data_IF_717477839511
#
_entry.id   IF_717477839511
#
_cell.length_a   1.000
_cell.length_b   1.000
_cell.length_c   1.000
_cell.angle_alpha   90.00
_cell.angle_beta   90.00
_cell.angle_gamma   90.00
#
_symmetry.space_group_name_H-M   'P 1'
#
loop_
_entity.id
_entity.type
_entity.pdbx_description
1 polymer ?
#
# COMPACT_ATOMS: atom_id res chain seq x y z
N UNK A 1 -45.09 -72.33 55.64
CA UNK A 1 -44.25 -72.26 54.66
C UNK A 1 -44.45 -71.80 53.26
N UNK A 2 -45.87 -70.67 53.05
CA UNK A 2 -46.16 -70.22 51.99
C UNK A 2 -46.61 -69.32 51.51
N UNK A 3 -46.06 -68.28 52.05
CA UNK A 3 -46.58 -67.01 51.68
C UNK A 3 -45.23 -65.45 51.77
N UNK A 4 -43.77 -66.28 51.62
CA UNK A 4 -42.89 -65.41 51.57
C UNK A 4 -42.28 -65.14 50.01
N UNK A 5 -42.77 -65.83 49.14
CA UNK A 5 -42.43 -66.14 47.49
C UNK A 5 -43.38 -65.57 46.71
N UNK A 6 -44.44 -64.52 47.35
CA UNK A 6 -45.32 -63.88 46.44
C UNK A 6 -45.18 -62.28 46.66
N UNK A 7 -44.10 -61.52 47.32
CA UNK A 7 -44.19 -60.34 47.03
C UNK A 7 -42.70 -59.99 46.93
N UNK A 8 -42.02 -60.87 45.69
CA UNK A 8 -40.17 -59.82 45.11
C UNK A 8 -40.94 -60.24 43.85
N UNK A 9 -41.74 -60.48 43.34
CA UNK A 9 -42.14 -60.13 41.42
C UNK A 9 -42.21 -58.25 40.86
N UNK A 10 -42.45 -57.76 41.96
CA UNK A 10 -42.90 -56.07 41.37
C UNK A 10 -42.00 -55.19 41.81
N UNK A 11 -40.84 -55.16 41.83
CA UNK A 11 -39.88 -54.65 41.63
C UNK A 11 -38.64 -54.98 40.48
N UNK A 12 -39.47 -54.59 39.09
CA UNK A 12 -38.41 -54.79 38.28
C UNK A 12 -38.20 -52.83 37.95
N UNK A 13 -37.48 -52.72 37.94
CA UNK A 13 -36.42 -51.70 37.58
C UNK A 13 -37.12 -50.79 36.77
N UNK A 14 -37.54 -49.95 36.97
CA UNK A 14 -37.96 -48.62 36.17
C UNK A 14 -36.61 -48.38 35.74
N UNK A 15 -35.68 -48.34 35.06
CA UNK A 15 -34.68 -47.99 34.54
C UNK A 15 -35.22 -46.71 34.03
N UNK A 16 -34.92 -45.76 34.56
CA UNK A 16 -35.20 -44.19 34.54
C UNK A 16 -34.07 -43.96 33.09
N UNK A 17 -34.74 -44.26 31.83
CA UNK A 17 -33.91 -43.74 30.82
C UNK A 17 -33.43 -42.26 31.33
N UNK A 18 -32.62 -42.00 32.13
CA UNK A 18 -31.98 -40.34 32.12
C UNK A 18 -31.65 -40.46 30.63
N UNK A 19 -32.84 -39.73 29.96
CA UNK A 19 -32.87 -38.99 28.68
C UNK A 19 -31.44 -38.31 29.55
N UNK A 20 -30.53 -38.21 28.45
CA UNK A 20 -29.04 -37.05 28.22
C UNK A 20 -29.92 -36.31 27.47
N UNK A 21 -30.16 -34.93 28.67
CA UNK A 21 -30.46 -34.09 27.91
C UNK A 21 -29.07 -33.96 27.04
N UNK A 22 -29.48 -33.17 25.49
CA UNK A 22 -28.74 -33.10 24.77
C UNK A 22 -27.96 -31.86 25.17
N UNK A 23 -26.88 -31.80 25.94
CA UNK A 23 -26.13 -30.60 26.19
C UNK A 23 -26.02 -29.48 25.32
N UNK A 24 -27.01 -28.51 25.19
CA UNK A 24 -26.77 -27.41 24.30
C UNK A 24 -25.29 -26.79 23.76
N UNK A 25 -24.01 -27.33 24.20
CA UNK A 25 -23.03 -27.34 24.00
C UNK A 25 -22.15 -27.82 23.80
N UNK A 26 -21.99 -28.67 23.03
CA UNK A 26 -21.45 -30.05 22.31
C UNK A 26 -19.98 -29.68 22.72
N UNK A 27 -18.99 -28.89 23.30
CA UNK A 27 -17.78 -28.84 23.67
C UNK A 27 -17.67 -29.14 25.53
N UNK A 28 -18.70 -28.78 25.63
CA UNK A 28 -18.61 -29.23 27.77
C UNK A 28 -18.76 -30.65 27.73
N UNK A 29 -18.28 -31.30 28.85
CA UNK A 29 -18.18 -32.70 28.88
C UNK A 29 -19.86 -33.01 30.45
N UNK A 30 -19.56 -33.88 30.47
CA UNK A 30 -20.75 -34.57 31.32
C UNK A 30 -20.61 -34.46 32.55
N UNK A 31 -19.84 -33.37 33.21
CA UNK A 31 -19.41 -32.85 34.56
C UNK A 31 -19.18 -31.29 34.49
N UNK A 32 -19.86 -30.64 33.02
CA UNK A 32 -20.12 -29.36 32.74
C UNK A 32 -18.42 -28.58 32.35
N UNK A 33 -17.45 -29.62 32.47
CA UNK A 33 -15.79 -29.13 32.38
C UNK A 33 -15.48 -28.64 30.67
N UNK A 34 -15.19 -27.56 30.58
CA UNK A 34 -14.77 -27.38 29.05
C UNK A 34 -13.65 -28.23 28.38
N UNK A 35 -14.18 -28.52 26.92
CA UNK A 35 -13.28 -29.82 26.70
C UNK A 35 -12.31 -28.56 25.42
N UNK A 36 -11.38 -28.47 25.33
CA UNK A 36 -10.65 -27.59 24.61
C UNK A 36 -10.92 -27.36 23.02
N UNK A 37 -10.40 -29.16 22.50
CA UNK A 37 -10.25 -29.50 21.26
C UNK A 37 -11.36 -29.41 20.51
N UNK A 38 -12.91 -29.86 20.96
CA UNK A 38 -13.93 -29.64 20.93
C UNK A 38 -14.89 -28.38 20.86
N UNK A 39 -14.06 -27.40 21.94
CA UNK A 39 -14.48 -25.96 21.50
C UNK A 39 -13.62 -25.10 19.98
N UNK A 40 -12.35 -25.78 20.13
CA UNK A 40 -11.98 -25.09 18.97
C UNK A 40 -12.56 -25.76 17.24
N UNK A 41 -12.98 -26.95 17.23
CA UNK A 41 -13.47 -27.46 16.63
C UNK A 41 -14.86 -27.00 16.16
N UNK A 42 -15.78 -26.46 17.29
CA UNK A 42 -16.86 -25.96 17.08
C UNK A 42 -16.86 -24.06 16.64
N UNK A 43 -15.78 -23.79 17.22
CA UNK A 43 -15.54 -22.62 16.90
C UNK A 43 -14.85 -22.83 14.98
N UNK A 44 -14.47 -23.27 14.98
CA UNK A 44 -13.65 -23.45 13.40
C UNK A 44 -14.88 -23.60 12.12
N UNK A 45 -15.99 -24.78 13.07
CA UNK A 45 -17.02 -25.08 11.95
C UNK A 45 -18.02 -23.69 12.04
N UNK A 46 -18.23 -22.40 13.20
CA UNK A 46 -18.91 -21.77 12.87
C UNK A 46 -17.70 -20.63 12.32
N UNK A 47 -16.97 -20.66 11.97
CA UNK A 47 -15.80 -19.18 11.66
C UNK A 47 -14.55 -20.26 11.09
N UNK A 48 -15.06 -20.97 9.51
CA UNK A 48 -13.79 -21.33 9.21
C UNK A 48 -12.32 -20.38 8.99
N UNK A 49 -11.24 -20.61 9.80
CA UNK A 49 -10.28 -19.55 9.68
C UNK A 49 -8.58 -20.37 9.15
N UNK A 50 -7.69 -19.74 9.05
CA UNK A 50 -6.67 -19.60 8.40
C UNK A 50 -5.67 -19.09 9.30
N UNK A 51 -4.41 -19.61 9.51
CA UNK A 51 -3.58 -18.86 10.73
C UNK A 51 -2.24 -18.78 9.66
N UNK A 52 -1.70 -17.44 9.32
CA UNK A 52 -0.65 -16.96 8.86
C UNK A 52 0.40 -15.84 9.62
N UNK A 53 1.67 -16.45 10.16
CA UNK A 53 2.70 -16.01 10.90
C UNK A 53 2.12 -15.16 12.15
N UNK A 54 1.11 -16.05 12.65
CA UNK A 54 0.54 -16.16 13.89
C UNK A 54 -0.30 -14.85 13.68
N UNK A 55 -1.35 -14.23 12.62
CA UNK A 55 -2.54 -13.55 12.07
C UNK A 55 -3.45 -14.98 11.86
N UNK A 56 -4.78 -14.53 12.55
CA UNK A 56 -5.69 -15.19 11.84
C UNK A 56 -6.46 -14.56 10.58
N UNK A 57 -6.94 -15.28 9.95
CA UNK A 57 -7.59 -15.00 8.89
C UNK A 57 -9.14 -15.58 8.34
N UNK A 58 -10.26 -14.91 8.29
CA UNK A 58 -11.27 -15.93 8.05
C UNK A 58 -11.95 -15.46 6.28
N UNK A 59 -13.02 -15.84 5.81
CA UNK A 59 -13.59 -15.18 4.80
C UNK A 59 -14.01 -13.64 4.58
N UNK A 60 -13.99 -12.89 6.04
CA UNK A 60 -14.07 -11.51 6.08
C UNK A 60 -12.77 -10.90 6.33
N UNK A 61 -11.22 -11.69 6.20
CA UNK A 61 -10.07 -11.01 5.92
C UNK A 61 -9.33 -11.27 7.30
N UNK A 62 -8.83 -10.50 7.62
CA UNK A 62 -7.47 -10.30 9.06
C UNK A 62 -8.51 -10.52 9.99
N UNK A 63 -8.76 -11.61 11.04
CA UNK A 63 -9.92 -11.70 11.94
C UNK A 63 -9.08 -10.63 13.22
N UNK A 64 -10.70 -9.76 13.93
CA UNK A 64 -10.47 -8.88 14.60
C UNK A 64 -10.38 -10.03 16.24
N UNK A 65 -9.25 -10.31 16.36
CA UNK A 65 -8.53 -10.67 17.86
C UNK A 65 -9.48 -10.63 19.06
N UNK A 66 -9.86 -9.35 19.02
CA UNK A 66 -10.29 -8.67 20.34
C UNK A 66 -11.83 -9.10 20.06
N UNK A 67 -12.10 -9.00 18.64
CA UNK A 67 -13.60 -9.38 18.63
C UNK A 67 -13.82 -10.80 19.22
N UNK A 68 -12.93 -12.32 18.16
CA UNK A 68 -13.09 -13.15 19.23
C UNK A 68 -12.93 -13.67 20.17
N UNK A 69 -11.58 -12.35 20.72
CA UNK A 69 -11.47 -13.09 22.32
C UNK A 69 -12.95 -12.60 23.54
N UNK A 70 -13.86 -11.52 22.21
CA UNK A 70 -14.90 -11.25 23.15
C UNK A 70 -15.95 -12.58 23.37
N UNK A 71 -15.97 -13.43 22.31
CA UNK A 71 -16.52 -14.45 21.70
C UNK A 71 -16.28 -15.26 22.79
N UNK A 72 -15.26 -15.60 22.59
CA UNK A 72 -14.64 -16.89 23.53
C UNK A 72 -14.86 -16.36 24.74
N UNK A 73 -14.90 -15.53 25.04
CA UNK A 73 -15.17 -15.23 26.77
C UNK A 73 -16.46 -15.18 26.87
N UNK A 74 -17.36 -14.85 26.05
CA UNK A 74 -18.68 -15.11 26.87
C UNK A 74 -19.15 -16.28 26.33
N UNK A 75 -18.64 -17.00 25.52
CA UNK A 75 -19.05 -18.51 25.63
C UNK A 75 -18.86 -19.25 26.52
N UNK A 76 -17.41 -19.36 27.80
CA UNK A 76 -17.22 -19.46 28.20
C UNK A 76 -17.13 -19.61 30.02
N UNK A 77 -17.33 -18.18 30.18
CA UNK A 77 -17.49 -17.29 31.66
C UNK A 77 -18.26 -18.18 32.43
N UNK A 78 -19.50 -18.87 31.45
CA UNK A 78 -20.68 -19.31 32.53
C UNK A 78 -20.05 -21.31 32.99
N UNK A 79 -18.68 -21.62 32.34
CA UNK A 79 -18.40 -23.13 32.30
C UNK A 79 -16.90 -23.04 32.85
N UNK A 80 -16.28 -21.77 33.15
CA UNK A 80 -14.98 -21.84 33.65
C UNK A 80 -14.94 -20.89 34.89
N UNK A 81 -15.24 -21.07 36.04
CA UNK A 81 -14.70 -20.21 37.38
C UNK A 81 -13.88 -20.04 38.00
N UNK A 82 -12.70 -20.14 37.37
CA UNK A 82 -11.78 -19.91 37.91
C UNK A 82 -10.65 -19.49 36.54
N UNK A 83 -9.76 -18.40 36.60
CA UNK A 83 -8.70 -18.69 34.92
C UNK A 83 -9.42 -18.31 34.04
N UNK A 84 -10.41 -18.07 33.95
CA UNK A 84 -10.97 -17.45 32.41
C UNK A 84 -9.93 -16.90 31.26
N UNK A 85 -9.29 -16.01 31.71
CA UNK A 85 -8.28 -15.12 30.86
C UNK A 85 -7.28 -15.80 30.33
N UNK A 86 -6.94 -16.97 31.25
CA UNK A 86 -5.45 -17.98 30.91
C UNK A 86 -6.42 -18.90 29.72
N UNK A 87 -7.28 -18.92 29.52
CA UNK A 87 -8.25 -20.24 28.91
C UNK A 87 -8.47 -20.08 27.93
N UNK A 88 -8.91 -18.32 27.50
CA UNK A 88 -9.19 -17.36 26.57
C UNK A 88 -7.51 -17.47 25.71
N UNK A 89 -6.95 -17.09 25.87
CA UNK A 89 -5.59 -17.36 25.46
C UNK A 89 -5.44 -18.37 25.06
N UNK A 90 -5.26 -19.60 25.67
CA UNK A 90 -4.92 -21.28 25.45
C UNK A 90 -5.76 -21.58 24.36
N UNK A 91 -6.84 -21.06 24.17
CA UNK A 91 -8.30 -21.35 22.64
C UNK A 91 -7.42 -20.43 21.58
N UNK A 92 -7.32 -19.24 22.05
CA UNK A 92 -6.14 -18.57 20.71
C UNK A 92 -5.47 -19.46 20.16
N UNK A 93 -4.09 -19.45 21.29
CA UNK A 93 -3.19 -20.51 20.75
C UNK A 93 -3.13 -21.77 19.96
N UNK A 94 -4.54 -22.32 20.65
CA UNK A 94 -4.78 -24.27 20.26
C UNK A 94 -5.38 -23.76 18.67
N UNK A 95 -6.22 -22.48 18.74
CA UNK A 95 -6.71 -22.24 16.77
C UNK A 95 -5.49 -21.80 16.17
N UNK A 96 -4.80 -20.97 16.45
CA UNK A 96 -3.41 -20.72 15.59
C UNK A 96 -2.59 -21.89 15.08
N UNK A 97 -2.30 -22.54 16.23
CA UNK A 97 -1.61 -24.40 15.89
C UNK A 97 -2.64 -24.80 15.09
N UNK A 98 -3.82 -25.01 15.17
CA UNK A 98 -5.08 -25.89 14.13
C UNK A 98 -5.22 -25.46 12.61
N UNK A 99 -4.99 -24.69 12.70
CA UNK A 99 -4.71 -23.59 11.66
C UNK A 99 -3.88 -22.90 10.93
N UNK A 100 -3.01 -23.41 11.29
CA UNK A 100 -1.72 -23.13 10.82
C UNK A 100 -1.74 -23.20 9.24
N UNK A 101 -1.17 -22.38 8.26
CA UNK A 101 -1.35 -22.68 7.18
C UNK A 101 0.76 -21.79 6.71
N UNK A 102 1.07 -22.80 6.31
CA UNK A 102 2.52 -22.67 6.21
C UNK A 102 2.65 -21.06 5.04
N UNK A 103 1.60 -21.43 3.82
CA UNK A 103 1.91 -20.33 2.77
C UNK A 103 0.59 -20.03 2.18
N UNK A 104 0.30 -18.60 1.88
CA UNK A 104 -0.65 -18.27 1.03
C UNK A 104 0.05 -17.58 0.01
N UNK A 105 -0.79 -17.95 -1.45
CA UNK A 105 -0.34 -17.27 -2.34
C UNK A 105 -1.58 -15.84 -2.61
N UNK A 106 -1.00 -15.24 -3.33
CA UNK A 106 -1.86 -13.84 -3.25
C UNK A 106 -2.55 -14.38 -4.99
N UNK A 107 -3.98 -14.03 -4.69
CA UNK A 107 -4.93 -14.74 -5.64
C UNK A 107 -4.87 -13.67 -6.78
N UNK A 108 -4.50 -13.57 -7.62
CA UNK A 108 -4.30 -12.84 -8.54
C UNK A 108 -5.21 -12.73 -9.61
N UNK A 109 -6.40 -14.12 -9.67
CA UNK A 109 -7.45 -14.31 -10.09
C UNK A 109 -9.14 -13.56 -10.22
N UNK A 110 -8.62 -13.47 -8.85
CA UNK A 110 -10.23 -12.85 -8.12
C UNK A 110 -9.88 -11.84 -7.05
N UNK A 111 -11.23 -11.51 -7.14
CA UNK A 111 -11.67 -10.26 -5.87
C UNK A 111 -12.34 -10.44 -5.02
N UNK A 112 -12.21 -10.09 -3.50
CA UNK A 112 -13.07 -10.67 -2.38
C UNK A 112 -14.36 -9.91 -2.22
N UNK A 113 -15.18 -9.85 -2.53
CA UNK A 113 -16.48 -7.98 -2.07
C UNK A 113 -17.24 -8.64 -0.81
N UNK A 114 -17.85 -8.07 -0.53
CA UNK A 114 -18.56 -7.82 0.85
C UNK A 114 -19.79 -9.21 0.89
N UNK A 115 -20.41 -9.50 -0.67
CA UNK A 115 -21.57 -9.84 -0.59
C UNK A 115 -20.60 -11.44 -1.62
N UNK A 116 -19.46 -11.50 -1.72
CA UNK A 116 -19.13 -12.60 -2.73
C UNK A 116 -17.82 -13.07 -3.62
N UNK A 117 -17.58 -13.35 -3.65
CA UNK A 117 -16.53 -13.37 -4.94
C UNK A 117 -16.61 -12.93 -6.61
N UNK A 118 -15.70 -12.03 -7.26
CA UNK A 118 -15.47 -11.71 -7.89
C UNK A 118 -14.25 -12.67 -8.75
N UNK A 119 -14.47 -13.68 -9.78
CA UNK A 119 -13.56 -13.77 -10.46
C UNK A 119 -13.14 -13.14 -12.06
N UNK A 120 -12.19 -12.89 -11.82
CA UNK A 120 -11.49 -12.43 -13.31
C UNK A 120 -11.71 -13.01 -14.84
N UNK A 121 -11.94 -14.30 -14.73
CA UNK A 121 -12.28 -15.15 -15.88
C UNK A 121 -13.82 -15.60 -16.24
N UNK A 122 -14.12 -16.51 -17.01
CA UNK A 122 -15.39 -16.47 -17.49
C UNK A 122 -16.74 -16.99 -16.43
N UNK A 123 -16.24 -17.03 -14.90
CA UNK A 123 -17.39 -17.20 -13.87
C UNK A 123 -17.48 -16.15 -13.47
N UNK A 124 -16.40 -14.67 -13.16
CA UNK A 124 -17.40 -13.25 -13.26
C UNK A 124 -17.77 -13.59 -11.31
N UNK A 125 -19.33 -12.82 -11.18
CA UNK A 125 -19.27 -12.63 -9.37
C UNK A 125 -20.02 -14.41 -9.60
N UNK A 126 -19.33 -14.39 -7.82
CA UNK A 126 -20.32 -15.86 -7.50
C UNK A 126 -20.33 -15.70 -6.06
N UNK A 127 -21.87 -15.50 -5.40
CA UNK A 127 -22.30 -15.47 -3.88
C UNK A 127 -21.56 -16.08 -2.65
N UNK A 128 -20.60 -17.00 -3.14
CA UNK A 128 -19.81 -17.89 -1.82
C UNK A 128 -18.91 -16.84 -1.41
N UNK A 129 -18.45 -17.53 -0.05
CA UNK A 129 -17.49 -15.77 0.44
C UNK A 129 -15.82 -17.03 0.65
N UNK A 130 -15.17 -17.17 0.06
CA UNK A 130 -13.89 -18.04 0.38
C UNK A 130 -13.09 -17.45 1.47
N UNK A 131 -12.04 -17.80 2.10
CA UNK A 131 -11.05 -17.68 2.96
C UNK A 131 -10.37 -16.98 1.95
N UNK A 132 -9.76 -15.54 2.84
CA UNK A 132 -8.73 -14.57 2.01
C UNK A 132 -8.31 -13.92 2.93
N UNK A 133 -6.99 -13.24 2.50
CA UNK A 133 -6.37 -12.44 3.22
C UNK A 133 -7.26 -10.51 2.83
N UNK A 134 -8.04 -10.17 2.07
CA UNK A 134 -8.36 -8.73 2.14
C UNK A 134 -9.45 -9.60 1.38
N UNK A 135 -11.01 -8.60 2.17
CA UNK A 135 -12.33 -8.61 1.57
C UNK A 135 -12.58 -6.99 1.79
N UNK A 136 -13.06 -6.51 0.84
CA UNK A 136 -13.60 -5.17 0.39
C UNK A 136 -15.13 -5.18 0.77
N UNK A 137 -14.93 -4.17 1.33
CA UNK A 137 -16.82 -3.93 2.39
C UNK A 137 -17.69 -2.77 1.02
N UNK A 138 -17.66 -3.63 0.27
CA UNK A 138 -18.48 -2.97 -1.24
C UNK A 138 -18.96 -4.42 -1.71
N UNK A 139 -20.52 -4.09 -2.01
CA UNK A 139 -21.03 -5.29 -3.01
C UNK A 139 -20.87 -5.14 -3.99
N UNK A 140 -20.93 -6.73 -4.69
CA UNK A 140 -21.11 -6.13 -6.37
C UNK A 140 -22.53 -6.31 -7.01
N UNK A 141 -22.58 -5.07 -7.41
CA UNK A 141 -23.96 -5.14 -7.87
C UNK A 141 -23.74 -4.78 -9.40
N UNK A 142 -24.38 -5.92 -10.41
CA UNK A 142 -24.36 -5.87 -11.64
C UNK A 142 -25.03 -4.92 -12.69
N UNK A 143 -26.06 -4.59 -11.92
CA UNK A 143 -27.17 -3.44 -12.08
C UNK A 143 -27.28 -2.23 -11.50
N UNK A 144 -25.48 -1.98 -10.68
CA UNK A 144 -25.61 -0.17 -10.30
C UNK A 144 -25.65 0.45 -11.19
N UNK A 145 -25.83 1.52 -10.83
CA UNK A 145 -26.12 3.16 -11.48
C UNK A 145 -24.85 3.33 -11.74
N UNK A 146 -24.07 3.77 -12.25
CA UNK A 146 -23.34 5.04 -13.19
C UNK A 146 -23.05 5.55 -12.05
N UNK A 147 -21.78 5.71 -11.60
CA UNK A 147 -21.27 6.43 -10.21
C UNK A 147 -21.65 8.04 -11.26
N UNK A 148 -22.40 8.78 -10.94
CA UNK A 148 -22.88 10.40 -11.93
C UNK A 148 -21.60 11.29 -11.05
N UNK A 149 -22.13 11.31 -9.20
CA UNK A 149 -21.13 12.45 -8.61
C UNK A 149 -19.83 12.27 -8.69
N UNK A 150 -19.26 10.73 -9.02
CA UNK A 150 -18.01 10.19 -8.86
C UNK A 150 -17.30 10.98 -10.15
N UNK A 151 -18.37 10.61 -11.41
CA UNK A 151 -17.53 11.01 -12.54
C UNK A 151 -17.56 12.81 -12.57
N UNK A 152 -18.60 12.79 -12.14
CA UNK A 152 -18.70 14.97 -12.00
C UNK A 152 -17.88 15.33 -11.18
N UNK A 153 -17.38 14.82 -10.35
CA UNK A 153 -16.38 15.15 -9.53
C UNK A 153 -14.89 15.16 -9.70
N UNK A 154 -14.80 13.68 -10.84
CA UNK A 154 -13.53 13.57 -11.84
C UNK A 154 -13.17 14.83 -12.72
N UNK A 155 -14.46 14.66 -13.43
CA UNK A 155 -14.17 15.70 -14.55
C UNK A 155 -13.82 16.90 -13.88
N UNK A 156 -14.36 17.40 -13.00
CA UNK A 156 -14.27 18.67 -12.18
C UNK A 156 -12.46 18.69 -11.87
N UNK A 157 -11.95 17.66 -11.83
CA UNK A 157 -10.52 17.40 -11.31
C UNK A 157 -9.50 17.35 -11.92
N UNK A 158 -9.75 16.39 -13.26
CA UNK A 158 -8.53 15.51 -14.07
C UNK A 158 -9.47 15.79 -15.50
N UNK A 159 -8.09 15.94 -16.29
CA UNK A 159 -8.35 15.94 -17.87
C UNK A 159 -9.00 14.79 -18.74
N UNK A 160 -9.82 14.61 -19.36
CA UNK A 160 -10.20 13.02 -19.84
C UNK A 160 -9.42 11.79 -20.09
N UNK A 161 -8.01 12.40 -20.43
CA UNK A 161 -6.90 10.93 -20.92
C UNK A 161 -6.61 10.57 -19.59
N UNK A 162 -6.11 11.85 -18.06
CA UNK A 162 -5.92 11.67 -17.13
C UNK A 162 -6.91 10.41 -16.19
N UNK A 163 -8.20 10.37 -16.54
CA UNK A 163 -9.16 9.83 -15.42
C UNK A 163 -9.50 8.30 -16.16
N UNK A 164 -8.71 8.24 -17.58
CA UNK A 164 -8.46 6.67 -17.95
C UNK A 164 -6.95 6.10 -17.03
N UNK A 165 -6.20 6.93 -17.08
CA UNK A 165 -5.41 6.41 -16.19
C UNK A 165 -5.26 6.16 -14.81
N UNK A 166 -6.44 6.75 -14.22
CA UNK A 166 -6.59 6.63 -12.87
C UNK A 166 -7.58 5.62 -12.68
N UNK A 167 -8.52 5.42 -13.30
CA UNK A 167 -9.30 4.29 -14.05
C UNK A 167 -8.79 2.93 -13.52
N UNK A 168 -7.65 2.94 -14.49
CA UNK A 168 -6.53 2.04 -14.44
C UNK A 168 -6.21 1.66 -13.34
N UNK A 169 -5.47 2.60 -12.94
CA UNK A 169 -4.86 2.05 -11.63
C UNK A 169 -5.70 1.82 -10.46
N UNK A 170 -7.53 2.61 -10.21
CA UNK A 170 -7.49 2.79 -8.84
C UNK A 170 -8.60 0.43 -9.19
N UNK A 171 -8.46 0.27 -10.52
CA UNK A 171 -8.86 -0.52 -11.05
C UNK A 171 -7.84 -1.83 -10.27
N UNK A 172 -6.44 -1.28 -10.80
CA UNK A 172 -4.79 -2.54 -10.42
C UNK A 172 -5.08 -2.51 -9.14
N UNK A 173 -5.46 -1.47 -8.20
CA UNK A 173 -5.57 -1.77 -6.55
C UNK A 173 -6.49 -2.87 -5.94
N UNK A 174 -7.58 -3.43 -7.24
CA UNK A 174 -8.28 -4.52 -6.50
C UNK A 174 -7.57 -6.19 -6.61
N UNK A 175 -6.75 -6.54 -7.13
CA UNK A 175 -5.41 -7.17 -7.11
C UNK A 175 -4.30 -7.30 -6.51
N UNK A 176 -4.00 -8.22 -5.40
CA UNK A 176 -2.77 -8.35 -4.91
C UNK A 176 -1.47 -8.67 -5.79
N UNK A 177 -1.30 -7.11 -6.77
CA UNK A 177 -0.59 -7.88 -7.72
C UNK A 177 0.97 -6.62 -7.86
N UNK A 178 1.78 -6.80 -8.06
CA UNK A 178 3.03 -5.90 -8.12
C UNK A 178 3.52 -5.60 -9.40
N UNK A 179 2.73 -6.25 -10.67
CA UNK A 179 3.42 -6.87 -12.03
C UNK A 179 3.52 -4.92 -12.70
N UNK A 180 2.77 -4.12 -12.73
CA UNK A 180 2.76 -2.96 -13.71
C UNK A 180 3.85 -2.10 -12.89
N UNK A 181 4.38 -2.60 -11.81
CA UNK A 181 5.47 -1.61 -11.21
C UNK A 181 5.76 -0.46 -11.24
N UNK A 182 4.46 0.38 -11.11
CA UNK A 182 3.85 1.73 -10.71
C UNK A 182 3.23 1.80 -9.58
N UNK A 183 3.66 3.43 -9.05
CA UNK A 183 3.07 4.27 -7.81
C UNK A 183 2.06 5.14 -8.57
N UNK A 184 1.34 5.40 -7.90
CA UNK A 184 0.66 6.95 -8.22
C UNK A 184 0.92 8.15 -7.73
N UNK A 185 1.20 9.10 -8.31
CA UNK A 185 1.46 10.23 -7.08
C UNK A 185 0.05 11.62 -7.79
N UNK A 186 -0.61 11.94 -7.23
CA UNK A 186 -1.51 13.18 -7.67
C UNK A 186 -1.28 14.20 -7.21
N UNK A 187 -0.47 15.62 -8.29
CA UNK A 187 0.03 17.09 -7.55
C UNK A 187 -0.81 18.23 -7.98
N UNK A 188 -0.86 18.96 -6.79
CA UNK A 188 -1.30 20.20 -7.88
C UNK A 188 -1.11 21.83 -6.52
N UNK A 189 -2.44 22.50 -6.58
CA UNK A 189 -1.97 23.35 -5.64
C UNK A 189 -2.21 23.70 -4.27
N UNK A 190 -3.04 23.10 -4.16
CA UNK A 190 -3.89 22.55 -2.72
C UNK A 190 -5.72 23.27 -2.99
N UNK A 191 -6.33 22.90 -2.01
CA UNK A 191 -8.07 22.88 -2.25
C UNK A 191 -8.44 22.19 -3.23
N UNK A 192 -7.85 21.48 -4.55
CA UNK A 192 -8.47 20.80 -5.52
C UNK A 192 -9.43 19.85 -5.00
N UNK A 193 -9.57 18.91 -4.15
CA UNK A 193 -10.34 18.23 -3.43
C UNK A 193 -9.38 16.56 -3.96
N UNK A 194 -8.16 16.76 -3.93
CA UNK A 194 -7.25 15.42 -4.17
C UNK A 194 -7.55 14.37 -3.46
N UNK A 195 -7.17 14.75 -1.91
CA UNK A 195 -7.43 13.81 -1.14
C UNK A 195 -9.00 13.41 -0.89
N UNK A 196 -9.74 13.65 -1.29
CA UNK A 196 -10.80 12.95 -1.33
C UNK A 196 -11.08 11.84 -2.09
N UNK A 197 -10.23 11.49 -2.54
CA UNK A 197 -9.95 10.19 -3.68
C UNK A 197 -9.40 9.47 -2.36
N UNK A 198 -8.46 9.60 -1.66
CA UNK A 198 -7.80 9.59 -0.63
C UNK A 198 -8.97 8.47 0.17
N UNK A 199 -9.83 9.54 0.76
CA UNK A 199 -10.84 8.95 1.53
C UNK A 199 -11.46 8.37 1.12
N UNK A 200 -12.27 8.07 -0.14
CA UNK A 200 -12.69 7.27 -0.67
C UNK A 200 -12.33 5.80 -0.53
N UNK A 201 -11.12 5.64 -1.37
CA UNK A 201 -10.27 4.17 -1.08
C UNK A 201 -10.52 3.90 0.36
N UNK A 202 -9.74 4.59 1.31
CA UNK A 202 -10.01 3.99 2.72
C UNK A 202 -11.74 3.46 2.69
N UNK A 203 -12.49 4.00 2.62
CA UNK A 203 -13.84 3.43 2.63
C UNK A 203 -14.16 2.17 1.65
N UNK A 204 -13.37 2.24 0.46
CA UNK A 204 -13.64 0.82 -0.75
C UNK A 204 -12.39 -0.03 -0.21
N UNK A 205 -11.52 0.31 0.30
CA UNK A 205 -10.80 -0.85 0.90
C UNK A 205 -11.03 -1.42 2.38
N UNK A 206 -11.37 -0.59 3.27
CA UNK A 206 -11.31 -0.68 4.42
C UNK A 206 -9.74 -1.64 5.26
N UNK A 207 -10.05 -2.53 5.93
CA UNK A 207 -8.91 -2.77 6.45
C UNK A 207 -7.78 -3.40 5.20
N UNK A 208 -8.08 -3.72 3.67
CA UNK A 208 -6.95 -3.84 3.19
C UNK A 208 -6.47 -2.47 2.59
N UNK A 209 -6.51 -1.66 3.22
CA UNK A 209 -5.66 -0.20 3.30
C UNK A 209 -5.44 0.30 4.45
N UNK A 210 -4.22 1.19 3.93
CA UNK A 210 -3.16 1.71 5.30
C UNK A 210 -3.08 3.07 4.87
N UNK A 211 -2.71 3.92 5.55
CA UNK A 211 -2.73 5.54 5.87
C UNK A 211 -1.45 5.78 6.33
N UNK A 212 -0.02 6.08 6.02
CA UNK A 212 1.29 6.43 6.37
C UNK A 212 1.63 7.17 4.66
N UNK A 213 3.01 7.93 6.06
CA UNK A 213 3.76 8.84 5.01
C UNK A 213 4.85 8.01 3.97
N UNK A 214 4.97 8.16 3.01
CA UNK A 214 6.03 7.62 1.74
C UNK A 214 7.25 7.73 2.36
N UNK A 215 7.82 8.86 2.74
CA UNK A 215 8.87 9.36 3.95
C UNK A 215 9.27 8.47 5.12
N UNK A 216 7.80 8.09 5.31
CA UNK A 216 8.08 7.39 6.52
C UNK A 216 8.78 5.71 6.26
N UNK A 217 8.38 5.28 5.40
CA UNK A 217 8.04 3.94 4.52
C UNK A 217 9.49 3.80 4.21
N UNK A 218 10.47 5.29 3.71
CA UNK A 218 12.06 5.24 3.61
C UNK A 218 12.74 5.45 5.34
N UNK A 219 12.53 6.04 5.84
CA UNK A 219 13.05 6.74 7.12
C UNK A 219 12.94 5.53 8.17
N UNK A 220 11.61 4.95 8.10
CA UNK A 220 11.59 4.06 9.65
C UNK A 220 11.86 2.31 8.84
N UNK A 221 12.46 1.88 9.68
CA UNK A 221 13.11 0.32 8.84
C UNK A 221 11.45 -0.49 9.42
N UNK A 222 10.48 -0.07 10.16
CA UNK A 222 9.30 -1.23 10.80
C UNK A 222 8.09 -0.37 10.21
N UNK A 223 8.19 0.57 9.16
CA UNK A 223 7.06 0.77 8.60
C UNK A 223 6.30 -0.08 7.67
N UNK A 224 7.24 -1.06 6.98
CA UNK A 224 6.69 -1.72 5.95
C UNK A 224 5.95 -2.86 6.62
N UNK A 225 6.29 -2.96 7.77
CA UNK A 225 5.71 -4.06 8.33
C UNK A 225 4.08 -3.81 8.39
N UNK A 226 3.66 -2.56 8.63
CA UNK A 226 2.31 -2.28 8.56
C UNK A 226 1.51 -2.34 6.90
N UNK A 227 2.19 -2.80 5.90
CA UNK A 227 1.92 -3.11 4.64
C UNK A 227 1.83 -4.30 4.04
N UNK A 228 2.12 -5.51 5.15
CA UNK A 228 2.13 -6.92 5.12
C UNK A 228 0.24 -7.00 5.34
N UNK A 229 -0.05 -7.46 3.41
CA UNK A 229 -1.36 -7.76 3.39
C UNK A 229 -2.31 -6.91 2.87
N UNK A 230 -1.97 -5.58 3.11
CA UNK A 230 -2.44 -4.34 2.71
C UNK A 230 -2.35 -4.56 0.91
N UNK A 231 -3.38 -3.87 0.38
CA UNK A 231 -3.70 -3.50 -0.80
C UNK A 231 -3.29 -2.11 -1.70
N UNK A 232 -3.94 -1.48 -0.60
CA UNK A 232 -3.39 0.21 -0.85
C UNK A 232 -2.70 0.86 0.26
N UNK A 233 -1.24 1.69 0.00
CA UNK A 233 -1.46 3.13 0.83
C UNK A 233 -1.55 4.16 0.50
N UNK A 234 -2.28 4.39 1.51
CA UNK A 234 -2.60 6.21 0.83
C UNK A 234 -1.72 6.91 1.86
N UNK A 235 -1.29 8.08 1.28
CA UNK A 235 -0.48 9.17 1.70
C UNK A 235 -1.26 10.33 1.02
N UNK A 236 -2.13 10.46 2.27
CA UNK A 236 -2.77 12.13 2.24
C UNK A 236 -2.01 13.63 2.18
N UNK A 237 -1.23 13.62 2.52
CA UNK A 237 -0.20 14.93 2.82
C UNK A 237 1.72 14.53 2.12
N UNK A 238 1.44 14.50 0.91
CA UNK A 238 3.00 14.21 0.31
C UNK A 238 3.66 15.51 0.74
N UNK A 239 5.02 15.38 1.79
CA UNK A 239 5.91 16.32 2.24
C UNK A 239 6.77 16.78 1.39
N UNK A 240 6.66 17.93 0.62
CA UNK A 240 8.06 18.47 -0.34
C UNK A 240 8.80 18.42 -0.46
N UNK A 241 9.62 17.89 1.39
CA UNK A 241 10.63 17.64 1.50
C UNK A 241 11.24 16.08 0.58
N UNK A 242 12.35 16.54 -0.43
CA UNK A 242 13.01 15.39 -0.84
C UNK A 242 13.49 13.94 -0.07
N UNK A 243 12.52 12.70 -0.89
CA UNK A 243 12.93 11.79 -0.38
C UNK A 243 14.47 11.71 0.05
N UNK A 244 14.90 11.19 1.38
CA UNK A 244 16.89 11.25 1.38
C UNK A 244 17.03 9.77 0.83
N UNK A 245 16.36 8.80 0.72
CA UNK A 245 16.45 7.12 -0.28
C UNK A 245 15.01 6.77 -0.75
N UNK A 246 15.43 6.07 -1.76
CA UNK A 246 14.34 5.71 -2.30
C UNK A 246 13.91 4.09 -2.51
N UNK A 247 15.16 3.68 -1.85
CA UNK A 247 15.13 2.24 -1.86
C UNK A 247 14.22 1.32 -1.73
N UNK A 248 13.58 1.46 -0.54
CA UNK A 248 12.60 0.53 0.36
C UNK A 248 11.86 0.95 -1.05
N UNK A 249 10.82 2.20 -1.42
CA UNK A 249 9.67 2.31 -2.44
C UNK A 249 9.71 1.16 -3.41
N UNK A 250 11.33 1.71 -4.08
CA UNK A 250 11.23 0.92 -5.30
C UNK A 250 11.60 -0.33 -4.94
N UNK A 251 12.06 -1.13 -3.95
CA UNK A 251 11.41 -2.72 -3.85
C UNK A 251 10.17 -3.03 -3.81
N UNK A 252 9.52 -2.35 -2.81
CA UNK A 252 8.14 -2.61 -2.70
C UNK A 252 7.08 -2.26 -3.65
N UNK A 253 7.61 -1.57 -4.54
CA UNK A 253 7.00 -0.77 -6.21
C UNK A 253 6.65 -2.16 -6.99
N UNK A 254 7.64 -3.33 -7.00
CA UNK A 254 8.83 -3.64 -8.11
C UNK A 254 8.75 -4.97 -7.27
N UNK A 255 8.02 -5.57 -5.87
CA UNK A 255 8.24 -6.51 -5.38
C UNK A 255 7.51 -8.07 -5.79
N UNK A 256 8.64 -8.57 -6.71
CA UNK A 256 8.28 -9.98 -7.78
C UNK A 256 8.90 -10.85 -6.25
N UNK A 257 9.29 -10.87 -5.38
CA UNK A 257 10.05 -11.88 -4.24
C UNK A 257 10.18 -10.67 -3.13
N UNK A 258 9.98 -12.16 -2.11
CA UNK A 258 10.23 -11.69 -0.89
C UNK A 258 11.00 -10.67 -0.61
N UNK A 259 10.09 -9.57 0.68
CA UNK A 259 11.51 -8.52 1.47
C UNK A 259 11.58 -9.09 2.90
N UNK A 260 12.64 -8.57 3.16
CA UNK A 260 13.35 -8.68 4.99
C UNK A 260 12.16 -7.74 5.19
N UNK A 261 10.88 -7.71 6.16
CA UNK A 261 10.55 -7.23 7.12
C UNK A 261 10.76 -7.19 8.36
N UNK A 262 10.99 -6.07 8.91
CA UNK A 262 11.62 -5.47 10.76
C UNK A 262 9.99 -5.01 11.08
N UNK A 263 9.96 -6.19 12.67
CA UNK A 263 8.79 -5.78 13.23
C UNK A 263 9.57 -5.14 14.53
N UNK A 264 9.15 -4.54 15.44
CA UNK A 264 9.70 -4.26 16.84
C UNK A 264 9.53 -5.29 17.81
N UNK A 265 10.68 -5.68 18.69
CA UNK A 265 11.15 -6.55 19.58
C UNK A 265 11.31 -8.11 18.89
N UNK A 266 10.97 -8.42 17.45
CA UNK A 266 10.60 -9.36 17.03
C UNK A 266 11.64 -9.67 16.15
N UNK A 267 12.11 -10.98 15.44
CA UNK A 267 13.04 -11.16 14.05
C UNK A 267 12.35 -10.88 13.19
N UNK A 268 13.46 -10.15 12.51
CA UNK A 268 13.30 -10.06 10.68
C UNK A 268 12.52 -11.29 9.79
N UNK A 269 11.49 -11.20 9.17
CA UNK A 269 11.22 -12.03 8.81
C UNK A 269 10.99 -11.71 6.97
N UNK A 270 11.22 -12.66 6.25
CA UNK A 270 10.82 -12.63 4.89
C UNK A 270 9.32 -12.70 4.27
N UNK A 271 8.76 -11.42 3.85
CA UNK A 271 7.01 -10.93 3.27
C UNK A 271 7.03 -11.02 2.01
N UNK A 272 6.12 -11.05 1.53
CA UNK A 272 5.12 -10.48 0.25
C UNK A 272 4.96 -9.44 0.54
N UNK A 273 5.04 -8.54 0.03
CA UNK A 273 4.38 -6.87 -0.04
C UNK A 273 3.57 -6.97 -1.72
N UNK A 274 2.71 -6.69 -1.33
CA UNK A 274 1.91 -6.24 -2.74
C UNK A 274 1.28 -4.91 -2.56
N UNK A 275 1.51 -4.35 -1.72
CA UNK A 275 0.64 -3.03 -1.76
C UNK A 275 0.73 -1.94 -2.83
N UNK A 276 0.29 -0.77 -3.19
CA UNK A 276 0.61 -0.08 -4.29
C UNK A 276 0.40 1.05 -3.46
N UNK A 277 0.97 2.41 -3.73
CA UNK A 277 0.92 3.60 -3.48
C UNK A 277 0.21 4.51 -3.91
N UNK A 278 -0.57 5.28 -3.15
CA UNK A 278 -1.14 6.23 -4.27
C UNK A 278 -0.97 7.50 -2.96
N UNK A 279 -0.02 8.57 -3.54
CA UNK A 279 0.63 9.39 -2.76
C UNK A 279 -0.59 11.11 -3.56
N UNK A 280 -0.72 12.11 -2.38
CA UNK A 280 -1.57 13.02 -3.00
C UNK A 280 -0.67 14.69 -2.17
N UNK A 281 0.07 15.16 -3.47
CA UNK A 281 0.73 16.60 -2.75
C UNK A 281 0.25 17.71 -3.48
N UNK A 282 0.71 18.87 -2.63
CA UNK A 282 0.89 20.03 -3.35
C UNK A 282 2.44 20.35 -4.30
N UNK A 283 3.20 19.05 -4.25
CA UNK A 283 4.12 19.56 -5.24
C UNK A 283 4.62 17.85 -5.90
N UNK A 284 5.92 17.79 -6.24
CA UNK A 284 6.18 16.18 -7.33
C UNK A 284 7.15 15.51 -6.35
N UNK A 285 7.01 14.43 -5.98
CA UNK A 285 7.73 13.52 -5.48
C UNK A 285 9.17 13.54 -5.74
N UNK A 286 10.32 13.87 -5.30
CA UNK A 286 11.48 13.75 -5.33
C UNK A 286 12.65 13.43 -4.45
N UNK A 287 13.35 12.53 -4.95
CA UNK A 287 14.85 11.98 -4.37
C UNK A 287 15.87 13.15 -4.27
N UNK A 288 16.55 13.40 -2.90
CA UNK A 288 17.69 13.76 -2.89
C UNK A 288 18.79 13.33 -3.83
N UNK A 289 19.19 12.16 -3.37
CA UNK A 289 19.96 11.29 -4.09
C UNK A 289 19.79 10.43 -5.13
N UNK A 290 19.02 9.71 -5.68
CA UNK A 290 18.54 8.89 -6.49
C UNK A 290 18.08 9.78 -7.73
N UNK A 291 19.34 9.76 -8.70
CA UNK A 291 18.80 10.76 -9.91
C UNK A 291 18.87 9.22 -11.26
N UNK A 292 18.18 8.11 -10.62
CA UNK A 292 18.26 6.82 -11.46
C UNK A 292 17.01 7.10 -12.26
N UNK A 293 17.15 6.87 -13.17
CA UNK A 293 15.28 6.54 -14.01
C UNK A 293 15.03 5.23 -12.96
N UNK A 294 15.30 4.73 -12.11
CA UNK A 294 14.58 3.48 -11.59
C UNK A 294 13.27 3.94 -10.60
N UNK A 295 13.63 4.96 -10.60
CA UNK A 295 13.06 6.15 -9.25
C UNK A 295 11.44 6.39 -10.16
N UNK A 296 12.29 7.56 -11.31
CA UNK A 296 11.34 8.23 -12.00
C UNK A 296 10.18 7.21 -12.93
N UNK A 297 10.80 5.97 -13.25
CA UNK A 297 10.09 5.16 -14.20
C UNK A 297 8.81 4.10 -13.43
N UNK A 298 8.76 4.22 -12.14
CA UNK A 298 7.98 3.71 -11.31
C UNK A 298 6.68 4.80 -10.87
N UNK A 299 6.84 5.88 -10.96
CA UNK A 299 5.92 7.07 -10.78
C UNK A 299 5.02 7.01 -12.11
N UNK A 300 3.27 7.19 -11.71
CA UNK A 300 2.35 7.95 -12.69
C UNK A 300 2.09 9.25 -12.00
N UNK A 301 2.34 10.33 -12.71
CA UNK A 301 2.26 11.62 -12.05
C UNK A 301 1.09 12.22 -13.02
N UNK A 302 -0.14 12.50 -11.91
CA UNK A 302 -1.27 12.80 -12.63
C UNK A 302 -1.17 14.55 -11.92
N UNK A 303 -1.63 15.43 -12.63
CA UNK A 303 -1.32 16.87 -12.54
C UNK A 303 -2.90 16.94 -12.14
N UNK A 304 -3.73 17.80 -11.45
CA UNK A 304 -4.90 17.78 -11.47
C UNK A 304 -5.14 19.21 -11.96
N UNK A 305 -6.23 20.08 -12.26
CA UNK A 305 -6.91 20.76 -12.72
C UNK A 305 -6.53 21.94 -11.94
N UNK A 306 -6.50 23.52 -11.92
CA UNK A 306 -6.56 24.24 -10.81
C UNK A 306 -7.84 24.29 -10.55
N UNK A 307 -8.33 24.55 -8.98
CA UNK A 307 -9.46 24.91 -8.89
C UNK A 307 -10.07 26.22 -9.23
N UNK A 308 -11.71 25.82 -9.64
CA UNK A 308 -12.21 26.89 -10.04
C UNK A 308 -12.73 27.87 -9.09
N UNK A 309 -12.50 29.48 -8.78
CA UNK A 309 -12.29 30.37 -7.95
C UNK A 309 -14.32 30.23 -7.46
N UNK A 310 -14.76 30.14 -8.27
CA UNK A 310 -16.40 30.22 -8.27
C UNK A 310 -16.78 28.50 -7.79
N UNK A 311 -15.98 27.55 -7.34
CA UNK A 311 -16.17 26.27 -6.87
C UNK A 311 -16.85 26.40 -5.49
N UNK A 312 -17.72 25.90 -4.91
CA UNK A 312 -18.54 26.04 -3.64
C UNK A 312 -17.64 24.36 -2.76
N UNK A 313 -17.41 24.36 -2.11
CA UNK A 313 -17.11 22.95 -1.34
C UNK A 313 -17.69 22.21 -0.96
N UNK A 314 -18.52 21.36 -1.33
CA UNK A 314 -19.64 20.25 -0.56
C UNK A 314 -19.06 19.73 0.60
N UNK A 315 -18.91 19.47 1.69
CA UNK A 315 -18.49 19.02 2.91
C UNK A 315 -19.38 17.32 2.72
N UNK A 316 -20.51 17.26 2.20
CA UNK A 316 -20.59 15.80 2.39
C UNK A 316 -20.46 15.02 0.70
N UNK A 317 -19.50 15.06 0.56
CA UNK A 317 -18.89 14.93 -0.61
C UNK A 317 -18.53 13.23 -0.35
N UNK A 318 -17.60 13.20 0.53
CA UNK A 318 -17.91 11.70 0.73
C UNK A 318 -18.58 10.83 1.14
N UNK A 319 -19.76 11.18 1.83
CA UNK A 319 -21.05 10.19 2.36
C UNK A 319 -21.07 10.25 1.14
N UNK A 320 -22.05 11.31 0.29
CA UNK A 320 -22.36 10.71 -1.39
C UNK A 320 -21.58 10.19 -2.12
N UNK A 321 -20.46 10.02 -2.38
CA UNK A 321 -19.72 9.14 -2.76
C UNK A 321 -19.70 7.89 -2.64
N UNK A 322 -19.78 7.69 -0.86
CA UNK A 322 -19.87 6.35 -0.58
C UNK A 322 -21.27 5.64 -0.90
N UNK A 323 -22.26 6.32 -1.32
CA UNK A 323 -23.40 5.84 -1.35
C UNK A 323 -23.37 5.23 -2.96
N UNK A 324 -22.84 5.44 -4.01
CA UNK A 324 -22.00 5.38 -5.31
C UNK A 324 -21.11 3.83 -4.96
N UNK A 325 -20.95 3.69 -4.55
CA UNK A 325 -19.43 2.65 -3.82
C UNK A 325 -19.89 1.12 -5.15
N UNK A 326 -21.16 0.98 -4.93
CA UNK A 326 -21.13 -0.05 -6.35
C UNK A 326 -20.77 -0.06 -7.29
N UNK A 327 -20.94 1.25 -8.17
CA UNK A 327 -21.28 1.78 -9.22
C UNK A 327 -19.59 2.41 -9.57
N UNK A 328 -18.68 2.78 -8.61
CA UNK A 328 -17.24 3.09 -8.51
C UNK A 328 -16.68 1.65 -8.45
N UNK A 329 -16.80 0.58 -7.61
CA UNK A 329 -16.31 -0.78 -8.10
C UNK A 329 -16.19 -0.96 -9.65
N UNK A 330 -17.46 -1.03 -9.85
CA UNK A 330 -17.87 -1.34 -11.29
C UNK A 330 -16.82 -0.70 -12.29
N UNK A 331 -16.97 0.75 -12.15
CA UNK A 331 -15.65 1.76 -13.09
C UNK A 331 -14.27 1.25 -12.72
N UNK A 332 -14.29 0.97 -11.49
CA UNK A 332 -12.48 0.19 -11.58
C UNK A 332 -12.23 -1.10 -11.67
N UNK A 333 -13.27 -1.84 -12.09
CA UNK A 333 -13.43 -2.95 -12.99
C UNK A 333 -13.16 -3.07 -14.49
N UNK A 334 -14.18 -2.31 -15.26
CA UNK A 334 -13.65 -1.84 -16.11
C UNK A 334 -12.17 -1.39 -16.53
N UNK A 335 -11.38 -0.17 -15.57
CA UNK A 335 -10.28 -0.01 -15.89
C UNK A 335 -9.41 -1.12 -15.30
N UNK A 336 -9.47 -2.35 -14.25
CA UNK A 336 -8.69 -3.54 -14.29
C UNK A 336 -8.41 -4.14 -15.88
N UNK A 337 -9.95 -4.70 -16.05
CA UNK A 337 -9.86 -5.60 -17.07
C UNK A 337 -9.52 -4.79 -18.57
N UNK A 338 -9.32 -3.05 -18.61
CA UNK A 338 -8.27 -2.85 -19.68
C UNK A 338 -7.03 -3.01 -19.68
N UNK A 339 -6.32 -3.07 -18.40
CA UNK A 339 -5.30 -2.56 -17.80
C UNK A 339 -4.58 -4.08 -18.21
N UNK A 340 -4.99 -5.53 -17.86
CA UNK A 340 -4.87 -6.99 -18.02
C UNK A 340 -5.08 -6.88 -19.41
N UNK A 341 -6.01 -6.59 -20.38
CA UNK A 341 -5.62 -6.70 -21.80
C UNK A 341 -4.49 -6.24 -22.20
N UNK A 342 -3.93 -5.03 -21.47
CA UNK A 342 -2.80 -4.44 -22.22
C UNK A 342 -1.70 -4.99 -20.92
N UNK A 343 -1.65 -6.10 -20.82
CA UNK A 343 -0.59 -6.87 -19.92
C UNK A 343 0.05 -5.79 -19.44
N UNK A 344 -0.50 -5.19 -18.61
CA UNK A 344 -0.33 -4.22 -17.23
C UNK A 344 0.37 -3.20 -17.37
N UNK A 345 0.43 -2.79 -18.91
CA UNK A 345 0.79 -1.29 -19.19
C UNK A 345 -0.78 -0.36 -19.30
N UNK A 346 -0.36 0.97 -18.36
CA UNK A 346 -1.04 1.93 -18.45
C UNK A 346 -1.48 2.66 -19.30
N UNK A 347 -2.47 3.33 -19.71
CA UNK A 347 -2.78 4.38 -20.39
C UNK A 347 -2.10 5.55 -20.14
N UNK A 348 -1.23 6.15 -20.39
CA UNK A 348 -0.46 7.24 -19.91
C UNK A 348 -1.07 8.33 -20.68
N UNK A 349 -1.58 9.50 -20.28
CA UNK A 349 -1.68 10.82 -21.09
C UNK A 349 -0.02 11.53 -21.45
N UNK A 350 -0.14 12.26 -22.64
CA UNK A 350 1.19 12.73 -23.21
C UNK A 350 1.55 13.96 -22.09
N UNK A 351 0.56 14.18 -21.65
CA UNK A 351 0.73 15.67 -20.62
C UNK A 351 1.27 14.84 -18.75
N UNK A 352 1.06 14.02 -18.63
CA UNK A 352 1.32 13.12 -17.60
C UNK A 352 2.81 12.83 -17.41
N UNK A 353 3.24 12.31 -19.18
CA UNK A 353 4.44 11.96 -19.40
C UNK A 353 5.25 13.05 -19.21
N UNK A 354 5.28 14.55 -20.16
CA UNK A 354 5.62 15.53 -20.08
C UNK A 354 5.67 15.92 -18.37
N UNK A 355 4.66 16.11 -17.77
CA UNK A 355 4.97 16.88 -16.40
C UNK A 355 6.02 15.85 -15.75
N UNK A 356 5.94 14.74 -15.70
CA UNK A 356 6.77 13.84 -15.13
C UNK A 356 8.52 14.08 -15.48
N UNK A 357 8.76 14.61 -16.69
CA UNK A 357 10.06 14.50 -17.69
C UNK A 357 10.29 16.31 -16.83
N UNK A 358 9.53 17.07 -16.54
CA UNK A 358 9.65 18.17 -16.17
C UNK A 358 9.93 18.30 -14.83
N UNK A 359 9.46 17.16 -13.64
CA UNK A 359 9.79 17.08 -12.44
C UNK A 359 10.67 16.36 -13.01
N UNK A 360 11.42 15.68 -13.53
CA UNK A 360 12.67 14.53 -13.25
C UNK A 360 13.82 16.11 -13.78
N UNK A 361 13.53 16.99 -14.64
CA UNK A 361 14.31 17.65 -15.03
C UNK A 361 14.66 18.77 -13.73
N UNK A 362 13.64 19.54 -13.33
CA UNK A 362 13.71 20.05 -12.05
C UNK A 362 14.04 19.64 -10.98
N UNK A 363 14.07 18.45 -10.98
CA UNK A 363 14.63 17.92 -9.34
C UNK A 363 16.23 17.26 -9.79
N UNK A 364 16.91 17.72 -11.01
CA UNK A 364 18.57 17.75 -11.00
C UNK A 364 18.95 18.73 -10.81
N UNK A 365 19.53 19.29 -9.26
CA UNK A 365 20.20 20.13 -8.98
C UNK A 365 21.80 20.78 -9.73
N UNK A 366 21.71 19.60 -10.99
CA UNK A 366 23.03 19.53 -11.24
C UNK A 366 22.50 20.39 -12.46
N UNK A 367 21.74 19.92 -12.98
CA UNK A 367 21.09 20.96 -14.39
C UNK A 367 21.03 22.39 -13.89
N UNK A 368 20.11 22.71 -12.78
CA UNK A 368 19.97 24.00 -12.25
C UNK A 368 21.06 24.85 -11.80
N UNK A 369 22.15 24.13 -11.16
CA UNK A 369 23.32 24.45 -11.22
C UNK A 369 24.41 25.50 -12.53
N UNK A 370 23.76 23.91 -13.42
CA UNK A 370 24.85 24.41 -14.88
C UNK A 370 23.78 25.99 -15.56
N UNK A 371 23.00 26.14 -15.02
CA UNK A 371 21.84 27.25 -15.73
C UNK A 371 22.29 28.85 -14.28
N UNK A 372 22.81 28.54 -13.53
CA UNK A 372 22.88 29.30 -12.67
C UNK A 372 24.04 30.43 -12.90
N UNK A 373 24.06 31.52 -13.90
CA UNK A 373 25.41 32.50 -14.34
C UNK A 373 26.01 33.15 -13.83
N UNK A 374 25.30 33.56 -12.02
CA UNK A 374 26.00 34.06 -10.89
C UNK A 374 27.43 32.99 -10.34
N UNK A 375 27.13 31.86 -10.61
CA UNK A 375 27.99 30.89 -10.24
C UNK A 375 29.27 30.59 -11.22
N UNK A 376 28.27 30.14 -12.30
CA UNK A 376 29.01 29.40 -13.47
C UNK A 376 28.43 30.09 -15.09
N UNK A 377 29.75 30.01 -16.02
CA UNK A 377 29.44 30.29 -16.99
C UNK A 377 29.84 29.20 -18.35
N UNK A 378 29.17 29.54 -19.55
CA UNK A 378 30.01 28.81 -20.26
C UNK A 378 30.04 29.45 -21.76
N UNK A 379 31.83 29.66 -21.78
CA UNK A 379 32.72 30.45 -22.60
C UNK A 379 33.77 29.66 -23.30
N UNK A 380 33.77 29.45 -24.97
CA UNK A 380 34.46 28.21 -25.42
C UNK A 380 35.87 28.88 -25.23
N UNK A 381 36.77 29.73 -24.68
CA UNK A 381 37.98 30.15 -24.60
C UNK A 381 38.38 29.98 -23.31
N UNK A 382 37.70 29.45 -22.29
CA UNK A 382 37.80 29.63 -21.20
C UNK A 382 38.02 28.08 -20.24
N UNK A 383 39.17 27.61 -19.65
CA UNK A 383 39.05 26.17 -18.68
C UNK A 383 39.15 26.63 -17.21
N UNK A 384 38.28 25.65 -16.29
CA UNK A 384 38.20 25.16 -15.18
C UNK A 384 38.62 23.73 -14.40
N UNK A 385 38.99 24.17 -13.20
CA UNK A 385 39.29 23.08 -12.42
C UNK A 385 38.38 22.15 -11.90
N UNK A 386 38.34 20.91 -12.19
CA UNK A 386 37.09 20.09 -11.49
C UNK A 386 36.81 20.33 -9.81
N UNK A 387 37.81 20.91 -9.30
CA UNK A 387 37.77 21.06 -7.64
C UNK A 387 37.00 22.79 -7.91
N UNK A 388 37.21 23.69 -8.33
CA UNK A 388 36.77 24.80 -8.44
C UNK A 388 35.03 24.79 -9.08
N UNK A 389 34.70 24.05 -9.93
CA UNK A 389 33.63 23.89 -10.49
C UNK A 389 32.85 22.92 -9.15
N UNK A 390 33.29 22.09 -8.29
CA UNK A 390 32.39 21.26 -7.65
C UNK A 390 32.39 22.32 -6.02
N UNK A 391 33.10 23.42 -5.74
CA UNK A 391 33.43 24.31 -4.93
C UNK A 391 32.14 25.29 -5.14
N UNK A 392 31.96 25.58 -6.35
CA UNK A 392 30.60 26.75 -7.08
C UNK A 392 29.36 25.71 -6.53
N UNK A 393 29.79 24.35 -7.46
CA UNK A 393 28.34 23.87 -6.79
C UNK A 393 28.21 23.54 -5.44
N UNK A 394 29.08 23.27 -4.84
CA UNK A 394 28.63 23.26 -3.48
C UNK A 394 28.14 24.49 -2.49
N UNK A 395 28.73 25.67 -3.01
CA UNK A 395 28.19 27.01 -3.00
C UNK A 395 26.65 26.93 -3.01
N UNK A 396 26.91 26.65 -4.12
CA UNK A 396 25.29 26.76 -5.06
C UNK A 396 24.07 26.15 -4.04
N UNK A 397 24.39 25.11 -3.73
CA UNK A 397 23.59 23.90 -2.69
C UNK A 397 23.45 24.84 -1.81
N UNK A 398 24.54 25.64 -1.00
CA UNK A 398 24.21 25.90 0.13
C UNK A 398 23.64 26.80 0.15
N UNK A 399 23.47 28.01 -0.92
CA UNK A 399 22.82 29.40 -1.05
C UNK A 399 21.20 28.68 -1.37
N UNK A 400 21.15 27.60 -2.17
CA UNK A 400 19.52 27.30 -2.60
C UNK A 400 19.35 26.33 -1.43
N UNK A 401 19.66 25.87 -0.54
CA UNK A 401 19.25 24.42 0.63
C UNK A 401 19.05 23.89 -0.20
N UNK A 402 19.95 23.50 -0.97
CA UNK A 402 20.13 21.95 -1.84
C UNK A 402 21.61 20.48 -0.91
N UNK A 403 20.92 19.65 -1.28
CA UNK A 403 22.39 18.72 -0.89
C UNK A 403 23.43 18.59 -1.61
N UNK A 404 24.31 18.38 -1.81
CA UNK A 404 25.49 18.48 -2.76
C UNK A 404 25.37 17.10 -3.34
N UNK A 405 25.70 16.39 -3.98
CA UNK A 405 26.45 15.75 -4.23
C UNK A 405 27.64 15.33 -4.37
N UNK A 406 28.22 14.20 -4.11
CA UNK A 406 29.17 13.72 -3.35
C UNK A 406 30.33 14.48 -5.48
N UNK A 407 31.41 14.84 -5.01
CA UNK A 407 32.67 14.70 -6.02
C UNK A 407 32.32 14.13 -7.54
N UNK A 408 32.53 12.70 -7.04
CA UNK A 408 32.47 11.63 -7.91
C UNK A 408 31.47 11.82 -9.22
N UNK A 409 30.10 11.74 -8.13
CA UNK A 409 29.14 11.88 -8.85
C UNK A 409 28.68 13.38 -9.94
N UNK A 410 29.20 14.44 -9.53
CA UNK A 410 29.41 15.48 -10.26
C UNK A 410 30.28 15.85 -11.45
N UNK A 411 31.23 14.84 -10.98
CA UNK A 411 32.16 14.88 -12.03
C UNK A 411 31.98 13.55 -12.99
N UNK A 412 31.12 13.10 -13.16
CA UNK A 412 30.32 11.85 -13.61
C UNK A 412 29.17 12.85 -14.77
N UNK A 413 28.62 13.54 -14.09
CA UNK A 413 27.78 14.35 -14.90
C UNK A 413 28.13 15.36 -15.60
N UNK A 414 28.95 15.91 -15.35
CA UNK A 414 30.04 16.88 -16.53
C UNK A 414 30.47 16.12 -17.65
N UNK A 415 30.98 14.64 -17.45
CA UNK A 415 31.13 13.74 -19.22
C UNK A 415 30.25 13.40 -18.91
N UNK A 416 29.16 13.09 -18.51
CA UNK A 416 28.21 12.46 -19.26
C UNK A 416 27.58 13.89 -20.36
N UNK A 417 27.37 14.74 -19.28
CA UNK A 417 26.55 15.91 -20.03
C UNK A 417 27.21 16.78 -20.92
N UNK A 418 28.86 16.25 -21.11
CA UNK A 418 29.49 17.21 -22.02
C UNK A 418 29.00 18.15 -23.05
N UNK A 419 28.83 17.21 -24.17
CA UNK A 419 28.21 17.79 -25.33
C UNK A 419 27.10 18.50 -25.26
N UNK A 420 26.10 18.43 -24.49
CA UNK A 420 24.65 18.87 -24.37
C UNK A 420 25.51 20.80 -23.73
N UNK A 421 26.43 21.02 -22.95
CA UNK A 421 26.90 22.12 -22.53
C UNK A 421 27.86 22.82 -23.33
N UNK A 422 28.79 21.99 -23.86
CA UNK A 422 30.04 22.47 -25.42
C UNK A 422 30.97 22.66 -24.43
N UNK A 423 31.02 21.42 -23.27
CA UNK A 423 32.51 21.06 -22.63
C UNK A 423 33.24 20.10 -23.36
N UNK A 424 34.53 20.35 -22.93
CA UNK A 424 35.77 19.50 -23.26
C UNK A 424 36.69 18.88 -22.04
N UNK A 425 36.52 17.73 -21.51
CA UNK A 425 37.26 17.18 -20.40
C UNK A 425 38.70 17.14 -20.79
N UNK A 426 39.61 17.75 -19.84
CA UNK A 426 40.85 17.91 -20.05
C UNK A 426 41.47 17.67 -18.83
N UNK A 427 43.10 16.41 -18.81
CA UNK A 427 43.88 16.00 -17.84
C UNK A 427 44.83 17.00 -17.61
N UNK A 428 44.77 18.35 -18.01
CA UNK A 428 45.96 19.65 -17.90
C UNK A 428 45.29 20.38 -18.19
N UNK A 429 44.80 21.03 -16.99
CA UNK A 429 44.24 22.34 -16.97
C UNK A 429 45.11 23.00 -16.63
N UNK A 430 45.61 24.16 -16.43
CA UNK A 430 46.73 24.95 -16.58
C UNK A 430 48.32 24.61 -16.08
N UNK A 431 48.42 23.40 -17.18
CA UNK A 431 49.67 22.65 -17.08
C UNK A 431 49.10 21.44 -16.47
N UNK A 432 48.77 20.85 -15.17
CA UNK A 432 48.46 19.94 -14.55
C UNK A 432 47.58 19.54 -13.95
N UNK A 433 46.28 20.33 -13.60
CA UNK A 433 45.22 20.19 -13.14
C UNK A 433 43.71 19.40 -13.98
N UNK A 434 43.21 18.61 -13.49
CA UNK A 434 41.93 17.84 -14.58
C UNK A 434 40.73 19.10 -14.14
N UNK A 435 40.16 18.76 -15.17
CA UNK A 435 39.26 19.72 -15.43
C UNK A 435 38.64 20.05 -16.65
N UNK A 436 37.49 21.32 -17.18
CA UNK A 436 37.09 21.23 -18.24
C UNK A 436 37.13 22.53 -19.27
N UNK A 437 37.31 22.58 -20.48
CA UNK A 437 37.37 23.44 -21.08
C UNK A 437 35.98 24.22 -22.01
N UNK A 438 35.90 25.01 -21.88
CA UNK A 438 34.14 25.78 -22.52
C UNK A 438 33.31 26.12 -21.35
N UNK A 439 34.10 26.30 -19.56
CA UNK A 439 33.64 26.70 -18.85
C UNK A 439 34.39 27.47 -17.59
N UNK A 440 33.66 28.32 -17.36
CA UNK A 440 34.28 29.26 -15.87
C UNK A 440 33.33 29.15 -14.71
N UNK A 441 33.98 29.32 -13.81
CA UNK A 441 33.37 29.68 -12.23
C UNK A 441 33.31 31.04 -11.79
N UNK A 442 32.66 31.62 -11.54
CA UNK A 442 32.57 32.92 -10.82
C UNK A 442 34.15 33.55 -9.62
N UNK A 443 35.07 34.18 -10.07
CA UNK A 443 36.38 34.73 -9.77
C UNK A 443 36.24 34.06 -7.88
N UNK A 444 35.08 34.56 -7.15
CA UNK A 444 34.88 34.13 -5.91
C UNK A 444 35.14 32.80 -5.23
N UNK A 445 35.14 32.05 -6.03
CA UNK A 445 34.93 30.44 -6.24
C UNK A 445 36.46 29.92 -6.72
N UNK A 446 37.17 30.62 -7.33
CA UNK A 446 38.10 30.44 -7.82
C UNK A 446 39.50 30.56 -6.74
N UNK A 447 39.13 31.53 -5.63
CA UNK A 447 40.08 31.98 -4.86
C UNK A 447 39.98 31.35 -3.50
N UNK A 448 40.98 30.24 -3.35
CA UNK A 448 40.57 29.69 -1.53
C UNK A 448 41.80 28.88 -1.67
#
# INVERSE_FOLDING_TARGET
MSDWKKRNEDWRDEDELEEEEECECPWVDSKGKVRETAYCQYLLEKHPMMCLKQKLFDQNGEVDEDALLYEVHSDLRDFVLDNLAKKEKQVLDALRIETYTPEWKPQLDRIHLQNGTYFLDERGFVPEKELCLNRLPVEYQPDAPAPTKWLEFLDGLLIPEDILTLQEYLGYLLIPSTKAQKMLVMTGKGGEGKSRIGLLLKKLFGEASHSESILRIETNRFASANLEYKLVMVDDDLNMVALPETRNIKSIVTAEDRLCIERKNKQAVQGLLYVRFICFGNGNLVAAHDDSDGFWRRQILITVKDRDPARVDNPFLIEELSEERPGILLWMLEGLHRLLANRYQFTISERSIQNLEAAMADSDNLTQFMQATAYVRFKPDTEERSTYLYRAYTKWCEDNLESPLPQKKFSQFLLKNAGKYGLTFSKHIEGKYRGFRGVCVHPAFAAA
#
